data_IF_346107281125
#
_entry.id   IF_346107281125
#
_cell.length_a   1.000
_cell.length_b   1.000
_cell.length_c   1.000
_cell.angle_alpha   90.00
_cell.angle_beta   90.00
_cell.angle_gamma   90.00
#
_symmetry.space_group_name_H-M   'P 1'
#
loop_
_entity.id
_entity.type
_entity.pdbx_description
1 polymer ?
#
# COMPACT_ATOMS: atom_id res chain seq x y z
N UNK A 1 28.50 11.53 15.80
CA UNK A 1 28.47 10.39 14.49
C UNK A 1 26.92 9.61 15.19
N UNK A 2 25.87 10.46 15.75
CA UNK A 2 24.80 10.02 16.39
C UNK A 2 23.39 10.22 16.10
N UNK A 3 23.15 10.86 14.92
CA UNK A 3 22.27 11.61 14.15
C UNK A 3 21.59 11.03 13.28
N UNK A 4 21.98 9.73 12.98
CA UNK A 4 21.25 8.72 12.02
C UNK A 4 20.17 7.44 12.81
N UNK A 5 20.37 7.43 13.81
CA UNK A 5 19.68 6.37 14.49
C UNK A 5 17.80 6.92 14.46
N UNK A 6 18.27 8.14 14.55
CA UNK A 6 16.96 8.78 15.23
C UNK A 6 16.26 8.84 13.95
N UNK A 7 16.44 9.48 13.16
CA UNK A 7 16.03 9.48 11.73
C UNK A 7 15.10 8.17 11.58
N UNK A 8 16.05 7.01 11.42
CA UNK A 8 15.48 6.06 11.46
C UNK A 8 14.24 5.04 12.12
N UNK A 9 14.31 5.58 13.70
CA UNK A 9 12.89 5.41 14.38
C UNK A 9 12.14 6.22 13.91
N UNK A 10 12.73 7.46 13.85
CA UNK A 10 11.26 8.97 13.55
C UNK A 10 10.67 8.17 12.08
N UNK A 11 11.02 8.23 11.14
CA UNK A 11 10.76 7.07 9.93
C UNK A 11 9.76 5.86 10.20
N UNK A 12 10.02 5.59 11.35
CA UNK A 12 9.58 3.88 11.32
C UNK A 12 8.55 3.62 12.11
N UNK A 13 8.42 5.00 13.02
CA UNK A 13 7.24 5.11 13.94
C UNK A 13 6.00 5.95 12.80
N UNK A 14 6.67 6.96 12.00
CA UNK A 14 5.78 7.82 11.25
C UNK A 14 5.25 6.51 10.21
N UNK A 15 6.03 5.35 9.43
CA UNK A 15 5.60 4.67 8.64
C UNK A 15 4.72 3.92 8.94
N UNK A 16 4.36 3.68 10.83
CA UNK A 16 3.26 2.62 11.50
C UNK A 16 2.62 3.41 11.59
N UNK A 17 2.38 4.96 11.70
CA UNK A 17 0.98 5.62 12.19
C UNK A 17 0.46 6.09 10.89
N UNK A 18 1.14 6.42 9.72
CA UNK A 18 0.71 6.69 8.00
C UNK A 18 -0.33 5.16 7.72
N UNK A 19 0.77 4.29 7.82
CA UNK A 19 0.48 2.91 7.21
C UNK A 19 -0.97 2.45 8.22
N UNK A 20 -0.91 2.72 9.30
CA UNK A 20 -2.40 2.49 10.46
C UNK A 20 -3.38 3.41 10.06
N UNK A 21 -2.95 4.71 9.41
CA UNK A 21 -4.07 5.15 9.53
C UNK A 21 -5.12 5.24 8.49
N UNK A 22 -4.09 5.02 7.06
CA UNK A 22 -4.67 4.35 5.20
C UNK A 22 -5.13 3.38 5.69
N UNK A 23 -4.99 2.16 6.17
CA UNK A 23 -5.25 1.04 6.64
C UNK A 23 -6.87 0.80 7.30
N UNK A 24 -6.96 1.97 8.57
CA UNK A 24 -8.37 1.95 8.79
C UNK A 24 -9.25 3.06 8.23
N UNK A 25 -9.11 4.18 7.72
CA UNK A 25 -9.47 5.07 6.85
C UNK A 25 -10.05 3.70 5.48
N UNK A 26 -9.04 3.26 4.73
CA UNK A 26 -9.84 2.00 3.75
C UNK A 26 -10.86 1.50 4.45
N UNK A 27 -10.59 0.85 5.67
CA UNK A 27 -11.90 -0.46 6.47
C UNK A 27 -12.65 0.31 6.72
N UNK A 28 -13.09 1.54 7.23
CA UNK A 28 -13.72 2.40 7.32
C UNK A 28 -14.81 2.74 5.99
N UNK A 29 -14.24 3.21 5.09
CA UNK A 29 -14.70 3.38 4.32
C UNK A 29 -15.28 1.98 3.05
N UNK A 30 -14.84 1.15 3.18
CA UNK A 30 -15.24 -0.50 2.47
C UNK A 30 -16.39 -0.67 3.43
N UNK A 31 -16.01 -0.76 4.53
CA UNK A 31 -17.65 -0.99 5.46
C UNK A 31 -18.82 -0.19 4.69
N UNK A 32 -18.07 0.95 4.74
CA UNK A 32 -19.53 1.59 4.73
C UNK A 32 -20.25 1.22 3.30
N UNK A 33 -18.79 1.59 2.28
CA UNK A 33 -18.95 0.98 0.60
C UNK A 33 -20.73 -0.49 0.68
N UNK A 34 -19.68 -1.52 1.16
CA UNK A 34 -20.25 -2.53 1.21
C UNK A 34 -21.87 -2.14 1.92
N UNK A 35 -22.06 -1.53 2.90
CA UNK A 35 -23.27 -1.47 3.45
C UNK A 35 -24.16 -0.79 2.39
N UNK A 36 -23.42 0.27 1.62
CA UNK A 36 -24.31 1.05 0.54
C UNK A 36 -24.45 0.17 -0.66
N UNK A 37 -24.11 -1.28 -1.19
CA UNK A 37 -23.97 -2.22 -2.12
C UNK A 37 -23.41 -1.43 -3.47
N UNK A 38 -22.12 -0.82 -3.03
CA UNK A 38 -21.20 -0.02 -3.84
C UNK A 38 -20.34 -0.76 -3.76
N UNK A 39 -19.75 -0.63 -5.08
CA UNK A 39 -19.02 -1.59 -5.95
C UNK A 39 -16.99 -0.77 -5.80
N UNK A 40 -16.23 -1.22 -4.55
CA UNK A 40 -14.79 -0.28 -4.45
C UNK A 40 -13.79 -0.54 -5.21
N UNK A 41 -14.35 -0.93 -5.88
CA UNK A 41 -12.89 -1.60 -7.30
C UNK A 41 -12.12 -0.47 -7.26
N UNK A 42 -12.40 1.08 -7.54
CA UNK A 42 -11.34 1.82 -8.09
C UNK A 42 -11.17 2.55 -6.79
N UNK A 43 -11.96 2.39 -5.61
CA UNK A 43 -11.02 3.07 -3.98
C UNK A 43 -9.68 1.82 -4.10
N UNK A 44 -9.82 0.90 -4.62
CA UNK A 44 -8.71 -0.22 -4.37
C UNK A 44 -8.04 -0.14 -5.36
N UNK A 45 -8.34 0.29 -6.37
CA UNK A 45 -6.85 0.81 -7.20
C UNK A 45 -6.51 2.14 -7.01
N UNK A 46 -7.08 2.86 -6.62
CA UNK A 46 -6.65 4.03 -6.32
C UNK A 46 -5.44 4.02 -4.75
N UNK A 47 -5.88 3.13 -3.84
CA UNK A 47 -5.11 2.80 -2.37
C UNK A 47 -4.04 1.85 -3.09
N UNK A 48 -3.77 1.33 -4.11
CA UNK A 48 -3.16 0.51 -4.48
C UNK A 48 -1.94 1.34 -5.25
N UNK A 49 -2.34 2.31 -5.90
CA UNK A 49 -1.26 3.11 -6.76
C UNK A 49 -0.59 3.94 -5.59
N UNK A 50 -1.05 4.49 -4.87
CA UNK A 50 -0.43 5.42 -3.71
C UNK A 50 0.60 4.75 -2.61
N UNK A 51 0.02 3.10 -2.27
CA UNK A 51 0.71 3.06 -1.63
C UNK A 51 1.85 2.10 -2.09
N UNK A 52 1.60 1.85 -3.25
CA UNK A 52 3.15 0.67 -4.58
C UNK A 52 4.06 2.23 -4.45
N UNK A 53 3.64 3.29 -4.81
CA UNK A 53 5.01 4.67 -4.79
C UNK A 53 5.57 5.25 -3.70
N UNK A 54 4.46 4.70 -2.52
CA UNK A 54 5.23 5.62 -0.99
C UNK A 54 6.26 3.92 -1.01
N UNK A 55 5.87 2.75 -0.34
CA UNK A 55 6.91 1.65 -0.76
C UNK A 55 8.45 1.63 -1.55
N UNK A 56 7.52 2.66 -2.74
CA UNK A 56 9.06 2.39 -3.69
C UNK A 56 9.75 3.65 -3.40
N UNK A 57 9.35 4.89 -3.03
CA UNK A 57 10.08 5.82 -2.64
C UNK A 57 10.81 5.45 -1.50
N UNK A 58 10.28 5.17 -0.35
CA UNK A 58 10.99 4.42 1.02
C UNK A 58 11.98 3.55 0.27
N UNK A 59 12.03 3.05 -0.44
CA UNK A 59 13.69 1.79 -1.28
C UNK A 59 13.10 0.07 -1.13
N UNK A 60 11.44 0.01 -0.91
CA UNK A 60 11.27 -1.04 -1.13
C UNK A 60 11.49 -1.81 -2.58
N UNK A 61 12.31 -2.70 -2.48
CA UNK A 61 12.44 -3.28 -3.70
C UNK A 61 10.64 -3.48 -4.24
N UNK A 62 10.54 -3.99 -5.80
CA UNK A 62 9.53 -3.96 -6.62
C UNK A 62 8.50 -5.88 -5.50
N UNK A 63 9.55 -6.64 -5.31
CA UNK A 63 8.98 -7.73 -5.26
C UNK A 63 8.36 -7.62 -3.40
N UNK A 64 9.38 -6.71 -2.61
CA UNK A 64 8.75 -6.58 -1.24
C UNK A 64 7.37 -5.73 -0.93
N UNK A 65 7.21 -4.55 -2.23
CA UNK A 65 6.60 -3.65 -2.36
C UNK A 65 4.60 -4.27 -2.50
N UNK A 66 5.06 -5.41 -3.32
CA UNK A 66 3.96 -6.31 -3.91
C UNK A 66 3.74 -7.43 -2.93
N UNK A 67 4.43 -7.54 -1.84
CA UNK A 67 4.50 -8.40 -0.70
C UNK A 67 3.63 -7.94 0.05
N UNK A 68 3.93 -6.23 0.50
CA UNK A 68 3.56 -5.56 1.41
C UNK A 68 1.76 -5.01 0.80
N UNK A 69 1.53 -4.92 -0.23
CA UNK A 69 0.32 -4.24 -0.97
C UNK A 69 -0.57 -5.45 -1.10
N UNK A 70 0.23 -7.17 -1.09
CA UNK A 70 -0.81 -7.97 -1.39
C UNK A 70 -1.48 -8.29 0.22
N UNK A 71 -0.52 -8.02 1.18
CA UNK A 71 -1.14 -8.12 3.04
C UNK A 71 -2.12 -7.23 3.27
N UNK A 72 -1.86 -5.70 2.68
CA UNK A 72 -2.66 -4.48 2.74
C UNK A 72 -3.93 -5.07 2.48
N UNK A 73 -4.36 -5.56 0.82
CA UNK A 73 -5.26 -5.65 0.55
C UNK A 73 -6.03 -7.00 1.05
N UNK A 74 -5.45 -7.95 2.24
CA UNK A 74 -5.95 -8.96 2.67
C UNK A 74 -5.71 -10.31 1.95
N UNK A 75 -4.98 -10.33 1.19
CA UNK A 75 -4.67 -11.62 -0.11
C UNK A 75 -3.53 -12.03 0.63
N UNK A 76 -2.99 -11.64 2.12
CA UNK A 76 -1.67 -12.59 2.40
C UNK A 76 -0.29 -12.19 0.88
N UNK A 77 0.83 -12.93 1.62
CA UNK A 77 1.92 -12.79 0.97
C UNK A 77 2.43 -13.10 0.07
N UNK A 78 1.41 -14.64 -0.63
CA UNK A 78 1.11 -15.16 -1.60
C UNK A 78 1.12 -15.05 -3.02
N UNK A 79 0.48 -13.75 -3.13
CA UNK A 79 -0.25 -13.26 -4.62
C UNK A 79 0.45 -11.80 -5.08
N UNK A 80 1.64 -11.76 -4.70
CA UNK A 80 2.28 -10.08 -5.42
C UNK A 80 1.73 -10.24 -7.07
N UNK A 81 2.23 -11.72 -7.96
CA UNK A 81 1.54 -11.51 -8.88
C UNK A 81 0.10 -10.87 -9.17
N UNK A 82 -0.80 -11.42 -8.80
CA UNK A 82 -1.98 -11.05 -8.61
C UNK A 82 -2.30 -9.67 -8.66
N UNK A 83 -1.55 -9.39 -7.53
CA UNK A 83 -1.72 -7.76 -6.95
C UNK A 83 -1.27 -6.83 -8.35
N UNK A 84 -0.12 -7.43 -8.85
CA UNK A 84 0.31 -6.56 -10.02
C UNK A 84 -0.46 -6.15 -11.63
N UNK A 85 -1.04 -7.52 -11.29
CA UNK A 85 -2.31 -7.35 -12.23
C UNK A 85 -3.31 -6.53 -12.27
N UNK A 86 -4.09 -7.15 -11.38
CA UNK A 86 -5.16 -6.48 -11.10
C UNK A 86 -5.06 -4.87 -10.92
N UNK A 87 -4.24 -4.85 -9.53
CA UNK A 87 -4.84 -3.30 -8.76
C UNK A 87 -3.42 -2.43 -8.99
N UNK A 88 -2.53 -2.78 -10.15
CA UNK A 88 -1.58 -1.69 -10.82
C UNK A 88 -1.87 -1.66 -11.65
N UNK A 89 -2.97 -2.19 -12.34
CA UNK A 89 -3.44 -1.65 -13.66
C UNK A 89 -3.28 -0.42 -13.92
N UNK A 90 -2.59 0.49 -15.37
CA UNK A 90 -2.71 1.36 -15.63
C UNK A 90 -1.58 2.68 -14.85
N UNK A 91 -0.94 2.08 -14.12
CA UNK A 91 -0.04 2.21 -13.43
C UNK A 91 1.10 2.61 -15.54
N UNK A 92 1.99 3.68 -14.60
CA UNK A 92 2.76 3.65 -16.15
C UNK A 92 3.99 2.40 -15.85
N UNK A 93 4.74 1.70 -16.92
CA UNK A 93 5.71 1.02 -16.94
C UNK A 93 6.88 1.70 -16.28
N UNK A 94 7.32 2.86 -16.20
CA UNK A 94 8.48 3.29 -15.59
C UNK A 94 8.68 3.44 -13.91
N UNK A 95 7.12 3.42 -13.84
CA UNK A 95 7.09 3.56 -12.19
C UNK A 95 7.31 2.07 -11.29
N UNK A 96 7.77 0.60 -12.25
CA UNK A 96 8.00 -0.58 -11.87
C UNK A 96 9.75 -0.71 -11.72
N UNK A 97 10.45 0.30 -12.32
CA UNK A 97 11.68 0.35 -12.36
C UNK A 97 12.50 1.00 -11.56
#
# INVERSE_FOLDING_TARGET
MLFRVDEQHQRTASRVLHHSFLINARGVYAAWCERQELQTHALRYTFAHDQYRLYRAEGSSHRETLAALSKDLGHGDGRGRWVKIVYLRGMDAAEFH
#
